data_IF_878294723425
#
_entry.id   IF_878294723425
#
_cell.length_a   1.000
_cell.length_b   1.000
_cell.length_c   1.000
_cell.angle_alpha   90.00
_cell.angle_beta   90.00
_cell.angle_gamma   90.00
#
_symmetry.space_group_name_H-M   'P 1'
#
loop_
_entity.id
_entity.type
_entity.pdbx_description
1 polymer ?
#
# COMPACT_ATOMS: atom_id res chain seq x y z
N UNK A 1 -31.53 17.52 -11.87
CA UNK A 1 -31.08 18.17 -11.13
C UNK A 1 -30.13 17.38 -10.46
N UNK A 2 -28.84 17.27 -11.07
CA UNK A 2 -27.48 16.75 -10.55
C UNK A 2 -27.30 17.29 -8.98
N UNK A 3 -26.53 16.49 -8.11
CA UNK A 3 -26.04 16.92 -7.14
C UNK A 3 -24.96 17.03 -7.49
N UNK A 4 -24.16 18.53 -6.55
CA UNK A 4 -22.98 18.69 -6.93
C UNK A 4 -22.02 17.87 -6.08
N UNK A 5 -21.18 17.19 -7.21
CA UNK A 5 -19.91 16.06 -6.45
C UNK A 5 -19.04 17.32 -5.69
N UNK A 6 -18.98 16.64 -4.07
CA UNK A 6 -18.86 17.84 -3.13
C UNK A 6 -17.17 17.89 -3.62
N UNK A 7 -16.58 19.13 -3.20
CA UNK A 7 -15.35 19.07 -3.96
C UNK A 7 -14.48 18.51 -2.29
N UNK A 8 -13.82 17.37 -3.10
CA UNK A 8 -12.98 17.03 -2.03
C UNK A 8 -11.41 17.67 -2.38
N UNK A 9 -10.82 18.49 -1.66
CA UNK A 9 -9.62 19.17 -2.10
C UNK A 9 -8.45 18.69 -2.95
N UNK A 10 -8.43 18.81 -4.15
CA UNK A 10 -8.18 17.90 -4.76
C UNK A 10 -7.18 17.68 -4.44
N UNK A 11 -5.64 16.86 -5.10
CA UNK A 11 -4.63 17.03 -4.08
C UNK A 11 -3.60 18.22 -4.75
N UNK A 12 -3.81 18.78 -5.90
CA UNK A 12 -3.43 19.93 -6.07
C UNK A 12 -3.88 21.32 -5.04
N UNK A 13 -4.85 21.52 -4.75
CA UNK A 13 -5.37 22.22 -3.56
C UNK A 13 -4.72 22.18 -2.12
N UNK A 14 -3.84 20.36 -1.89
CA UNK A 14 -3.24 20.23 -0.71
C UNK A 14 -1.89 21.03 -1.26
N UNK A 15 -1.36 20.61 -2.39
CA UNK A 15 -0.32 20.80 -2.79
C UNK A 15 0.24 23.18 -2.70
N UNK A 16 -0.84 23.33 -2.70
CA UNK A 16 -1.18 24.70 -2.99
C UNK A 16 -1.15 25.44 -1.97
N UNK A 17 -2.07 24.62 -0.61
CA UNK A 17 -1.11 25.02 0.82
C UNK A 17 -0.16 24.57 1.48
N UNK A 18 0.52 23.35 0.98
CA UNK A 18 1.74 23.12 1.10
C UNK A 18 3.23 24.30 0.22
N UNK A 19 2.52 24.96 -0.60
CA UNK A 19 3.50 26.06 -1.41
C UNK A 19 3.64 27.57 -1.04
N UNK A 20 2.41 27.93 -0.15
CA UNK A 20 2.00 29.35 0.11
C UNK A 20 2.95 29.34 1.69
N UNK A 21 4.28 29.84 1.79
CA UNK A 21 4.68 30.72 2.63
C UNK A 21 5.25 29.90 4.25
N UNK A 22 4.79 28.73 3.85
CA UNK A 22 5.02 28.16 5.36
C UNK A 22 6.58 27.19 5.18
N UNK A 23 7.50 27.18 6.47
CA UNK A 23 8.48 26.20 6.60
C UNK A 23 8.36 24.47 6.52
N UNK A 24 8.94 24.42 5.52
CA UNK A 24 9.02 22.73 5.39
C UNK A 24 8.54 21.98 6.69
N UNK A 25 8.82 22.49 7.82
CA UNK A 25 8.77 21.82 9.31
C UNK A 25 7.45 22.15 9.59
N UNK A 26 6.38 22.79 9.16
CA UNK A 26 5.26 22.58 9.49
C UNK A 26 4.25 22.02 8.09
N UNK A 27 4.94 21.85 7.58
CA UNK A 27 4.27 20.54 6.30
C UNK A 27 4.33 18.89 7.20
N UNK A 28 5.31 18.95 8.01
CA UNK A 28 5.68 17.95 8.51
C UNK A 28 4.73 17.83 9.88
N UNK A 29 4.07 18.63 10.73
CA UNK A 29 3.67 18.46 11.50
C UNK A 29 2.38 17.46 11.75
N UNK A 30 2.41 17.02 13.41
CA UNK A 30 1.57 15.79 13.45
C UNK A 30 0.00 16.47 12.92
N UNK A 31 -0.37 17.47 12.92
CA UNK A 31 -1.49 18.58 12.35
C UNK A 31 -1.93 17.99 10.79
N UNK A 32 -1.15 18.01 10.05
CA UNK A 32 -0.97 18.26 8.45
C UNK A 32 -1.26 17.14 8.32
N UNK A 33 -0.58 15.89 8.93
CA UNK A 33 -0.34 14.45 8.52
C UNK A 33 -1.75 13.92 8.93
N UNK A 34 -2.43 14.62 10.31
CA UNK A 34 -3.71 14.04 10.65
C UNK A 34 -4.86 14.15 9.57
N UNK A 35 -5.11 15.46 9.00
CA UNK A 35 -5.61 16.47 8.10
C UNK A 35 -5.25 16.00 6.57
N UNK A 36 -4.31 14.95 6.26
CA UNK A 36 -3.98 14.42 4.78
C UNK A 36 -4.70 13.26 5.46
N UNK A 37 -4.48 12.46 6.35
CA UNK A 37 -5.00 10.79 6.67
C UNK A 37 -6.67 11.01 6.62
N UNK A 38 -6.98 12.14 7.35
CA UNK A 38 -8.32 12.50 6.59
C UNK A 38 -9.28 12.62 5.77
N UNK A 39 -8.29 12.90 4.44
CA UNK A 39 -8.88 13.61 3.36
C UNK A 39 -8.87 12.59 2.47
N UNK A 40 -8.13 11.37 2.53
CA UNK A 40 -8.26 10.00 1.98
C UNK A 40 -8.68 8.93 2.56
N UNK A 41 -9.36 9.23 3.35
CA UNK A 41 -10.47 8.71 4.20
C UNK A 41 -12.08 8.64 3.50
N UNK A 42 -12.80 7.83 2.93
CA UNK A 42 -14.26 7.97 2.31
C UNK A 42 -14.53 8.20 3.08
N UNK A 43 -16.16 9.25 2.94
CA UNK A 43 -17.05 9.50 3.87
C UNK A 43 -17.75 8.57 4.62
N UNK A 44 -17.83 7.68 4.22
CA UNK A 44 -18.72 6.44 4.47
C UNK A 44 -17.60 5.46 6.10
N UNK A 45 -16.34 5.76 5.52
CA UNK A 45 -15.47 5.57 6.85
C UNK A 45 -15.75 6.24 7.95
N UNK A 46 -15.82 7.84 7.76
CA UNK A 46 -16.46 8.83 9.18
C UNK A 46 -16.98 8.68 9.61
N UNK A 47 -18.17 7.45 9.54
CA UNK A 47 -19.33 7.18 10.33
C UNK A 47 -18.69 6.12 11.13
N UNK A 48 -17.73 5.29 11.11
CA UNK A 48 -17.29 3.84 12.17
C UNK A 48 -16.24 4.41 12.37
N UNK A 49 -16.24 5.13 13.73
CA UNK A 49 -15.60 5.60 15.17
C UNK A 49 -14.37 6.19 15.08
N UNK A 50 -13.84 7.31 14.88
CA UNK A 50 -12.44 8.20 15.89
C UNK A 50 -11.28 6.97 15.41
N UNK A 51 -10.57 6.65 14.35
CA UNK A 51 -9.67 5.31 14.63
C UNK A 51 -8.28 6.57 15.14
N UNK A 52 -7.70 6.90 16.04
CA UNK A 52 -6.96 7.24 16.57
C UNK A 52 -5.63 7.02 16.26
N UNK A 53 -5.18 7.59 15.20
CA UNK A 53 -4.13 7.20 14.39
C UNK A 53 -2.79 7.25 15.48
N UNK A 54 -2.26 6.08 16.19
CA UNK A 54 -0.60 5.84 16.71
C UNK A 54 0.04 6.97 15.67
N UNK A 55 0.42 7.98 16.40
CA UNK A 55 1.69 8.42 15.68
C UNK A 55 2.72 8.86 16.29
N UNK A 56 2.82 7.84 17.52
CA UNK A 56 4.12 8.08 18.18
C UNK A 56 5.62 7.43 17.47
N UNK A 57 5.19 7.01 16.36
CA UNK A 57 6.28 6.27 15.40
C UNK A 57 7.30 6.84 14.61
N UNK A 58 6.70 8.96 14.93
CA UNK A 58 6.90 10.05 14.15
C UNK A 58 8.04 10.12 14.41
N UNK A 59 8.27 9.60 16.00
CA UNK A 59 9.61 9.98 17.07
C UNK A 59 10.91 8.80 16.57
N UNK A 60 10.74 8.02 15.52
CA UNK A 60 11.43 7.17 15.39
C UNK A 60 12.66 7.55 13.85
N UNK A 61 11.77 8.33 13.38
CA UNK A 61 12.07 9.28 12.50
C UNK A 61 13.77 9.84 12.26
N UNK A 62 14.48 10.06 12.11
CA UNK A 62 16.13 10.50 12.30
C UNK A 62 16.12 11.81 11.78
N UNK A 63 16.22 12.92 12.28
CA UNK A 63 16.38 14.58 11.89
C UNK A 63 17.67 15.24 11.74
N UNK A 64 17.68 15.94 10.69
CA UNK A 64 18.82 16.62 10.32
C UNK A 64 18.89 17.65 11.87
N UNK A 65 19.74 18.87 11.19
CA UNK A 65 20.34 19.34 11.88
C UNK A 65 19.69 21.05 12.61
N UNK A 66 18.59 20.87 10.81
CA UNK A 66 17.07 21.90 10.86
C UNK A 66 16.00 21.43 11.39
N UNK A 67 16.15 20.51 11.75
CA UNK A 67 14.65 19.59 12.25
C UNK A 67 13.94 19.09 11.50
N UNK A 68 14.57 18.74 10.10
CA UNK A 68 13.73 18.16 9.08
C UNK A 68 14.15 16.66 8.83
N UNK A 69 13.40 15.82 8.76
CA UNK A 69 13.59 14.33 8.61
C UNK A 69 14.47 14.47 7.08
N UNK A 70 15.81 13.34 8.00
CA UNK A 70 16.85 12.87 7.15
C UNK A 70 16.61 12.36 5.83
N UNK A 71 16.89 12.05 4.41
CA UNK A 71 16.74 12.01 3.53
C UNK A 71 17.32 10.34 3.60
N UNK A 72 17.11 9.63 4.33
CA UNK A 72 17.87 7.80 4.61
C UNK A 72 16.64 6.75 4.14
N UNK A 73 17.27 5.75 3.61
CA UNK A 73 16.52 4.64 3.64
C UNK A 73 15.18 4.11 4.36
N UNK A 74 16.31 3.94 5.86
CA UNK A 74 15.81 3.64 7.18
C UNK A 74 14.08 4.69 7.68
N UNK A 75 14.40 5.94 7.39
CA UNK A 75 13.31 6.84 7.40
C UNK A 75 12.44 6.58 6.04
N UNK A 76 12.49 6.18 5.19
CA UNK A 76 11.55 5.72 3.99
C UNK A 76 10.88 4.59 5.06
N UNK A 77 11.72 3.30 5.23
CA UNK A 77 11.27 1.95 5.62
C UNK A 77 10.24 2.58 7.11
N UNK A 78 10.82 3.08 8.01
CA UNK A 78 10.01 3.50 9.07
C UNK A 78 8.56 3.69 8.77
N UNK A 79 8.53 4.96 7.42
CA UNK A 79 7.30 5.53 7.16
C UNK A 79 5.99 4.48 6.12
N UNK A 80 6.96 3.51 5.22
CA UNK A 80 6.34 2.02 4.90
C UNK A 80 5.70 1.43 5.76
N UNK A 81 6.57 1.03 7.05
CA UNK A 81 5.78 -0.23 8.18
C UNK A 81 4.93 0.49 8.88
N UNK A 82 4.61 1.92 9.08
CA UNK A 82 4.06 2.46 10.33
C UNK A 82 2.96 3.64 9.76
N UNK A 83 3.41 4.18 8.70
CA UNK A 83 2.01 4.91 7.78
C UNK A 83 0.89 4.31 7.65
N UNK A 84 -0.67 4.62 8.33
CA UNK A 84 -1.75 3.82 8.14
C UNK A 84 -1.74 4.01 7.05
N UNK A 85 -1.77 4.64 6.06
CA UNK A 85 -2.34 4.82 4.84
C UNK A 85 -1.30 3.97 3.49
N UNK A 86 -0.29 3.21 4.19
CA UNK A 86 0.85 2.92 3.44
C UNK A 86 1.17 1.51 4.16
N UNK A 87 1.13 1.07 5.01
CA UNK A 87 1.72 -0.53 6.28
C UNK A 87 0.58 -1.22 5.92
N UNK A 88 1.35 -2.66 5.26
CA UNK A 88 1.09 -3.94 5.34
C UNK A 88 0.19 -3.89 3.36
N UNK A 89 0.17 -2.68 3.13
CA UNK A 89 -0.76 -2.43 1.64
C UNK A 89 0.04 -2.72 0.46
N UNK A 90 1.69 -2.83 0.78
CA UNK A 90 2.72 -3.14 -0.41
C UNK A 90 3.38 -4.37 0.05
N UNK A 91 3.02 -5.16 -0.85
CA UNK A 91 3.27 -6.77 -0.53
C UNK A 91 4.25 -7.64 -1.75
N UNK A 92 5.03 -8.27 -1.92
CA UNK A 92 5.42 -9.18 -3.19
C UNK A 92 4.46 -10.53 -2.98
N UNK A 93 4.07 -10.96 -4.14
CA UNK A 93 3.57 -12.04 -5.06
C UNK A 93 4.33 -12.69 -5.23
N UNK A 94 4.61 -13.80 -4.36
CA UNK A 94 5.53 -15.13 -5.07
C UNK A 94 5.51 -15.62 -5.56
N UNK A 95 4.26 -15.85 -5.91
CA UNK A 95 4.01 -17.09 -7.09
C UNK A 95 4.13 -16.32 -8.15
N UNK A 96 3.48 -15.02 -8.76
CA UNK A 96 3.58 -14.12 -9.60
C UNK A 96 4.73 -13.60 -9.38
N UNK A 97 6.01 -13.74 -8.38
CA UNK A 97 7.05 -12.69 -8.54
C UNK A 97 7.06 -11.57 -9.11
N UNK A 98 5.98 -10.03 -8.18
CA UNK A 98 5.29 -9.54 -8.21
C UNK A 98 5.57 -8.42 -7.32
N UNK A 99 5.52 -7.12 -7.38
CA UNK A 99 4.88 -6.03 -6.40
C UNK A 99 3.49 -6.12 -6.41
N UNK A 100 2.97 -5.98 -5.55
CA UNK A 100 1.33 -5.76 -5.31
C UNK A 100 0.35 -5.10 -4.39
N UNK A 101 -0.37 -3.77 -4.67
CA UNK A 101 -0.93 -3.39 -3.73
C UNK A 101 -2.22 -3.82 -3.31
N UNK A 102 -2.73 -4.17 -1.62
CA UNK A 102 -3.93 -4.88 -1.43
C UNK A 102 -4.68 -3.35 -0.49
N UNK A 103 -5.16 -2.92 -1.60
CA UNK A 103 -6.89 -2.19 -1.43
C UNK A 103 -6.06 -0.67 -2.11
N UNK A 104 -6.61 0.53 -1.50
CA UNK A 104 -6.61 2.16 -1.46
C UNK A 104 -5.11 2.10 -1.01
N UNK A 105 -4.85 3.69 -1.62
CA UNK A 105 -3.26 4.19 -1.65
C UNK A 105 -4.22 5.82 -1.57
N UNK A 106 -2.92 6.58 -1.19
CA UNK A 106 -3.40 7.65 -0.68
C UNK A 106 -3.26 8.76 -2.27
N UNK A 107 -3.24 7.97 -3.59
CA UNK A 107 -3.14 8.09 -5.22
C UNK A 107 -3.84 7.52 -5.80
N UNK A 108 -4.33 6.29 -5.13
CA UNK A 108 -5.25 5.26 -5.86
C UNK A 108 -6.43 5.03 -5.15
N UNK A 109 -7.73 5.36 -5.72
CA UNK A 109 -8.62 5.14 -4.34
C UNK A 109 -9.34 3.54 -4.94
N UNK A 110 -8.65 2.95 -5.58
CA UNK A 110 -9.15 1.08 -5.81
C UNK A 110 -9.29 0.76 -4.63
N UNK A 111 -10.05 -0.14 -4.13
CA UNK A 111 -10.05 -1.10 -3.13
C UNK A 111 -9.55 -2.79 -3.81
N UNK A 112 -9.16 -3.08 -4.83
CA UNK A 112 -8.82 -4.31 -5.61
C UNK A 112 -7.60 -4.86 -5.41
N UNK A 113 -6.93 -5.74 -5.05
CA UNK A 113 -6.06 -6.22 -5.02
C UNK A 113 -5.46 -5.79 -6.34
N UNK A 114 -4.47 -5.11 -6.79
CA UNK A 114 -3.79 -5.09 -8.10
C UNK A 114 -2.14 -5.56 -8.09
N UNK A 115 -1.28 -5.39 -9.25
CA UNK A 115 -0.18 -5.35 -9.35
C UNK A 115 0.38 -3.74 -9.34
N UNK A 116 1.26 -3.89 -8.65
CA UNK A 116 2.18 -2.51 -8.41
C UNK A 116 2.72 -2.11 -9.89
N UNK A 117 2.63 -0.37 -10.72
CA UNK A 117 3.04 -0.28 -11.83
C UNK A 117 3.66 1.25 -11.83
N UNK A 118 4.22 1.64 -12.02
CA UNK A 118 4.87 2.53 -12.43
C UNK A 118 4.05 4.05 -12.15
N UNK A 119 2.88 3.98 -12.39
CA UNK A 119 2.43 5.24 -11.35
C UNK A 119 2.35 5.17 -10.09
N UNK A 120 2.20 3.84 -9.41
CA UNK A 120 2.45 4.39 -7.95
C UNK A 120 3.67 4.37 -7.76
N UNK A 121 4.54 4.08 -8.37
CA UNK A 121 6.44 4.82 -7.64
C UNK A 121 6.07 5.76 -8.12
N UNK A 122 5.52 6.71 -8.57
CA UNK A 122 5.41 7.88 -9.13
C UNK A 122 4.34 8.57 -7.93
N UNK A 123 2.97 8.02 -7.69
CA UNK A 123 2.31 8.31 -6.22
C UNK A 123 3.19 8.29 -5.15
N UNK A 124 3.80 7.31 -5.05
CA UNK A 124 4.87 7.10 -3.75
C UNK A 124 6.04 7.78 -3.27
N UNK A 125 6.09 8.23 -4.65
CA UNK A 125 7.31 9.55 -3.75
C UNK A 125 7.13 10.83 -3.97
N UNK A 126 5.94 11.01 -4.45
CA UNK A 126 4.92 12.38 -4.45
C UNK A 126 4.61 12.43 -3.47
N UNK A 127 3.62 11.43 -2.73
CA UNK A 127 3.42 11.14 -1.35
C UNK A 127 4.27 11.51 -0.03
N UNK A 128 5.27 10.80 -0.08
CA UNK A 128 7.08 10.08 0.91
C UNK A 128 7.15 12.03 0.98
N UNK A 129 7.13 12.92 -0.35
CA UNK A 129 8.04 13.84 -0.68
C UNK A 129 7.05 14.78 0.20
N UNK A 130 5.76 15.09 -0.43
CA UNK A 130 4.39 16.21 -0.54
C UNK A 130 4.91 15.84 1.74
N UNK A 131 4.51 14.72 2.73
CA UNK A 131 4.09 14.63 3.71
C UNK A 131 5.62 14.27 5.05
N UNK A 132 6.50 13.92 4.38
CA UNK A 132 7.68 13.66 5.23
C UNK A 132 8.86 14.46 4.72
N UNK A 133 8.59 14.77 3.31
CA UNK A 133 9.96 15.45 2.72
C UNK A 133 11.27 14.65 2.29
N UNK A 134 11.08 13.28 2.25
CA UNK A 134 11.57 12.34 1.93
C UNK A 134 12.00 12.19 0.31
N UNK A 135 13.28 12.26 -0.31
CA UNK A 135 13.47 12.88 -2.03
C UNK A 135 14.46 11.68 -2.20
N UNK A 136 14.77 11.42 -3.32
CA UNK A 136 16.17 10.81 -3.54
C UNK A 136 15.16 9.21 -4.25
N UNK A 137 15.09 9.15 -5.49
CA UNK A 137 14.63 7.75 -6.02
C UNK A 137 14.99 6.65 -5.42
N UNK A 138 16.84 6.32 -5.61
CA UNK A 138 16.84 4.86 -5.22
C UNK A 138 16.67 4.77 -3.69
N UNK A 139 16.82 5.68 -3.09
CA UNK A 139 16.73 5.30 -1.23
C UNK A 139 15.42 4.93 -0.98
N UNK A 140 13.79 5.70 -2.08
CA UNK A 140 12.86 5.02 -1.68
C UNK A 140 12.42 3.88 -2.69
N UNK A 141 13.51 3.72 -3.69
CA UNK A 141 13.14 2.25 -4.35
C UNK A 141 13.49 1.10 -3.86
N UNK A 142 14.54 1.37 -3.03
CA UNK A 142 15.67 0.42 -1.79
C UNK A 142 14.18 0.02 -0.70
N UNK A 143 13.77 1.36 -0.62
CA UNK A 143 12.90 0.55 1.07
C UNK A 143 11.86 0.09 0.45
N UNK A 144 11.30 0.68 -0.59
CA UNK A 144 9.91 -0.16 -1.17
C UNK A 144 10.54 -1.58 -1.51
N UNK A 145 11.12 -2.20 -1.77
CA UNK A 145 12.36 -3.46 -2.02
C UNK A 145 11.87 -3.87 -0.90
N UNK A 146 12.59 -3.44 0.11
CA UNK A 146 12.93 -3.92 1.91
C UNK A 146 11.71 -4.51 2.51
N UNK A 147 10.44 -3.25 1.92
CA UNK A 147 9.25 -3.80 2.87
C UNK A 147 8.01 -4.47 2.18
N UNK A 148 8.47 -4.85 0.76
CA UNK A 148 7.55 -5.72 0.05
C UNK A 148 7.78 -6.95 0.09
N UNK A 149 9.37 -7.24 0.21
CA UNK A 149 10.21 -8.45 0.44
C UNK A 149 10.24 -9.02 1.50
N UNK A 150 9.66 -8.08 2.52
CA UNK A 150 9.09 -8.34 4.38
C UNK A 150 7.74 -8.93 4.52
N UNK A 151 6.83 -8.27 3.68
CA UNK A 151 5.31 -8.60 3.35
C UNK A 151 4.70 -9.20 1.88
N UNK A 152 5.21 -10.73 2.05
CA UNK A 152 4.92 -11.72 1.17
C UNK A 152 3.89 -12.37 1.32
N UNK A 153 3.02 -12.44 0.36
CA UNK A 153 1.79 -13.00 0.16
C UNK A 153 2.25 -14.58 -1.19
N UNK A 154 1.28 -15.96 -1.19
CA UNK A 154 1.53 -16.67 -1.65
C UNK A 154 -0.08 -17.28 -1.88
N UNK A 155 -1.05 -16.50 -2.90
CA UNK A 155 -2.47 -17.06 -2.73
C UNK A 155 -2.39 -18.74 -3.36
N UNK A 156 -1.64 -19.05 -4.08
CA UNK A 156 -1.95 -20.47 -4.42
C UNK A 156 -1.68 -21.53 -3.64
N UNK A 157 -0.34 -21.01 -2.73
CA UNK A 157 -0.04 -21.78 -1.60
C UNK A 157 -1.27 -22.13 -0.26
N UNK A 158 -1.69 -20.66 0.18
CA UNK A 158 -2.80 -20.21 0.78
C UNK A 158 -4.28 -21.30 0.08
N UNK A 159 -4.49 -21.18 -0.77
CA UNK A 159 -5.56 -22.13 -1.05
C UNK A 159 -5.18 -23.22 -1.43
N UNK A 160 -4.27 -23.76 -1.84
CA UNK A 160 -3.92 -24.86 -1.69
C UNK A 160 -3.13 -26.10 0.01
N UNK A 161 -3.06 -24.95 0.72
CA UNK A 161 -3.29 -25.21 2.29
C UNK A 161 -4.31 -25.02 2.92
N UNK A 162 -5.15 -24.95 2.37
CA UNK A 162 -6.94 -24.48 2.60
C UNK A 162 -7.47 -26.07 2.04
N UNK A 163 -7.14 -26.39 1.52
CA UNK A 163 -7.66 -27.50 0.15
C UNK A 163 -8.01 -28.91 1.93
N UNK A 164 -9.09 -29.67 1.77
CA UNK A 164 -8.93 -30.85 2.64
C UNK A 164 -9.74 -31.76 1.68
N UNK A 165 -9.10 -33.04 1.81
CA UNK A 165 -9.08 -34.17 1.13
C UNK A 165 -10.42 -34.54 1.49
N UNK A 166 -10.94 -34.75 0.52
CA UNK A 166 -12.99 -35.36 0.80
C UNK A 166 -12.89 -36.86 0.65
N UNK A 167 -11.69 -37.62 0.89
CA UNK A 167 -11.60 -39.27 1.18
C UNK A 167 -11.98 -39.84 -0.39
N UNK A 168 -11.87 -39.12 -1.86
CA UNK A 168 -12.21 -39.31 -2.86
C UNK A 168 -10.88 -39.86 -3.47
N UNK A 169 -11.09 -41.18 -4.03
CA UNK A 169 -9.86 -41.15 -5.30
C UNK A 169 -10.22 -40.67 -6.69
N UNK A 170 -9.65 -39.80 -6.89
CA UNK A 170 -9.36 -39.21 -8.08
C UNK A 170 -8.30 -39.33 -9.36
N UNK A 171 -6.93 -39.83 -8.64
CA UNK A 171 -6.30 -40.44 -9.25
C UNK A 171 -6.43 -41.72 -10.59
N UNK A 172 -6.65 -42.05 -9.92
CA UNK A 172 -7.10 -43.29 -10.95
C UNK A 172 -8.07 -42.88 -11.81
N UNK A 173 -8.94 -42.20 -11.78
CA UNK A 173 -9.77 -41.95 -13.08
C UNK A 173 -9.42 -40.48 -13.58
N UNK A 174 -8.05 -39.95 -12.88
CA UNK A 174 -8.06 -38.25 -13.59
C UNK A 174 -7.78 -38.21 -15.40
N UNK A 175 -7.64 -38.92 -15.73
CA UNK A 175 -7.29 -39.07 -17.35
C UNK A 175 -8.46 -39.55 -18.29
N UNK A 176 -9.30 -39.76 -17.99
CA UNK A 176 -10.78 -40.41 -18.72
C UNK A 176 -11.74 -39.13 -18.05
N UNK A 177 -11.85 -39.21 -16.37
CA UNK A 177 -12.70 -38.14 -16.26
C UNK A 177 -12.53 -36.78 -16.61
N UNK A 178 -10.91 -36.49 -16.39
CA UNK A 178 -11.39 -34.88 -16.55
C UNK A 178 -10.55 -34.63 -17.47
N UNK A 179 -10.08 -35.22 -18.62
CA UNK A 179 -8.94 -34.61 -19.49
C UNK A 179 -9.54 -35.97 -21.10
N UNK A 180 -10.65 -36.18 -20.88
CA UNK A 180 -11.19 -36.94 -21.70
C UNK A 180 -10.91 -38.09 -22.32
N UNK A 181 -9.74 -39.18 -21.80
CA UNK A 181 -8.96 -39.88 -22.16
C UNK A 181 -9.76 -40.89 -22.34
N UNK A 182 -8.86 -41.99 -23.53
CA UNK A 182 -10.03 -43.60 -23.72
C UNK A 182 -9.55 -44.38 -22.53
N UNK A 183 -10.58 -44.96 -21.82
CA UNK A 183 -10.14 -45.81 -20.36
C UNK A 183 -9.44 -46.92 -21.27
N UNK A 184 -7.73 -47.39 -21.36
CA UNK A 184 -7.29 -48.33 -21.89
C UNK A 184 -6.13 -48.92 -20.50
N UNK A 185 -5.36 -49.85 -20.85
CA UNK A 185 -4.64 -50.71 -20.20
C UNK A 185 -3.41 -49.45 -19.51
N UNK A 186 -3.33 -48.24 -20.27
CA UNK A 186 -2.34 -47.29 -19.65
C UNK A 186 -2.50 -45.85 -19.40
N UNK A 187 -3.75 -45.73 -19.36
CA UNK A 187 -4.44 -44.59 -18.79
C UNK A 187 -5.68 -45.16 -17.49
#
# INVERSE_FOLDING_TARGET
EGTPVSKLPSFVAMSRLALEDRQVSDLMSKENLERAQKAFQSPEAASEGHQDYDLSWLSQLTKDGTGKYEKTINNAVIVLENDPLLKGRIVTDEFANCGMVLGRMPWDQREEKRRWKDVDDAGFYRYVEVFYGLTGRDKLDNALMIVSAQNRINDVKQYLQGLKWDGTKRLDTLLSEYLGAEDTAYT
#
